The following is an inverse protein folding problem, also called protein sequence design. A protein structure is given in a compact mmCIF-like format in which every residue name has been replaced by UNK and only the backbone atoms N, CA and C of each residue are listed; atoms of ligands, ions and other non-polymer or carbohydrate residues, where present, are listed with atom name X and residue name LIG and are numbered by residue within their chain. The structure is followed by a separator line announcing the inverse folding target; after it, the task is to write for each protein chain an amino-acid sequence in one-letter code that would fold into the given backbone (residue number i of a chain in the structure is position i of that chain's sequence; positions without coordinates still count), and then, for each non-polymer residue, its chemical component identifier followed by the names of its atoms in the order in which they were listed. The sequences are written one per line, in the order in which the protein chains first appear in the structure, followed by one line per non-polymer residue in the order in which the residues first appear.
data_IF_638693212925
#
_entry.id   IF_638693212925
#
_cell.length_a   1.000
_cell.length_b   1.000
_cell.length_c   1.000
_cell.angle_alpha   90.00
_cell.angle_beta   90.00
_cell.angle_gamma   90.00
#
_symmetry.space_group_name_H-M   'P 1'
#
loop_
_entity.id
_entity.type
_entity.pdbx_description
1 polymer ?
#
# COMPACT_ATOMS: atom_id res chain seq x y z
N UNK A 1 3.89 -30.06 -53.83
CA UNK A 1 4.96 -29.70 -53.00
C UNK A 1 4.29 -28.89 -51.56
N UNK A 2 4.23 -28.97 -50.45
CA UNK A 2 3.98 -28.52 -49.39
C UNK A 2 4.77 -27.53 -48.64
N UNK A 3 4.49 -26.17 -48.76
CA UNK A 3 4.50 -25.14 -47.92
C UNK A 3 4.28 -24.84 -46.47
N UNK A 4 4.08 -25.79 -45.82
CA UNK A 4 3.87 -25.41 -44.03
C UNK A 4 4.63 -24.33 -43.47
N UNK A 5 3.65 -23.51 -43.49
CA UNK A 5 4.43 -22.32 -42.51
C UNK A 5 4.14 -22.40 -40.80
N UNK A 6 5.16 -23.18 -40.25
CA UNK A 6 5.24 -22.71 -38.57
C UNK A 6 5.33 -21.50 -38.34
N UNK A 7 4.19 -20.69 -37.78
CA UNK A 7 4.34 -19.75 -36.95
C UNK A 7 4.07 -20.12 -35.38
N UNK A 8 4.96 -19.99 -34.57
CA UNK A 8 5.15 -20.20 -33.22
C UNK A 8 4.17 -18.94 -32.55
N UNK A 9 2.90 -19.06 -32.16
CA UNK A 9 2.06 -18.54 -30.83
C UNK A 9 2.94 -18.95 -29.80
N UNK A 10 3.92 -18.06 -29.77
CA UNK A 10 4.32 -17.55 -28.32
C UNK A 10 3.35 -17.05 -27.49
N UNK A 11 2.25 -17.87 -26.63
CA UNK A 11 1.24 -17.11 -26.32
C UNK A 11 1.75 -16.43 -24.45
N UNK A 12 2.45 -15.45 -24.27
CA UNK A 12 2.90 -15.02 -22.87
C UNK A 12 1.46 -15.33 -22.51
N UNK A 13 1.24 -16.00 -21.36
CA UNK A 13 0.47 -16.36 -20.85
C UNK A 13 1.00 -15.28 -19.13
N UNK A 14 1.21 -14.32 -18.85
CA UNK A 14 1.45 -13.42 -17.89
C UNK A 14 0.25 -13.70 -16.81
N UNK A 15 0.54 -14.81 -16.28
CA UNK A 15 -0.44 -15.04 -14.61
C UNK A 15 0.21 -14.36 -13.99
N UNK A 16 -0.71 -12.66 -13.83
CA UNK A 16 -0.44 -12.09 -12.32
C UNK A 16 -1.35 -12.73 -11.18
N UNK A 17 -0.28 -13.45 -10.86
CA UNK A 17 -0.91 -14.07 -9.47
C UNK A 17 -1.35 -12.69 -8.94
N UNK A 18 -2.04 -12.23 -8.90
CA UNK A 18 -2.82 -11.04 -7.84
C UNK A 18 -2.59 -12.41 -6.32
N UNK A 19 -2.18 -11.77 -5.84
CA UNK A 19 -1.85 -12.60 -4.23
C UNK A 19 -3.09 -12.08 -3.29
N UNK A 20 -4.07 -12.44 -2.50
CA UNK A 20 -4.86 -12.14 -1.96
C UNK A 20 -4.29 -11.15 -0.85
N UNK A 21 -4.28 -9.93 -0.92
CA UNK A 21 -3.96 -8.76 0.03
C UNK A 21 -4.81 -9.18 1.34
N UNK A 22 -6.02 -9.67 0.72
CA UNK A 22 -7.25 -9.70 2.17
C UNK A 22 -7.49 -11.07 3.17
N UNK A 23 -6.55 -11.68 3.28
CA UNK A 23 -6.45 -12.76 4.20
C UNK A 23 -5.98 -12.15 5.16
N UNK A 24 -4.90 -11.03 5.71
CA UNK A 24 -3.84 -10.78 6.52
C UNK A 24 -5.49 -10.18 7.60
N UNK A 25 -5.03 -10.34 8.90
CA UNK A 25 -5.68 -9.37 10.03
C UNK A 25 -5.30 -7.96 9.41
N UNK A 26 -7.02 -7.47 9.60
CA UNK A 26 -7.30 -6.12 9.76
C UNK A 26 -7.89 -5.20 10.91
N UNK A 27 -6.73 -4.49 11.50
CA UNK A 27 -7.53 -3.80 12.63
C UNK A 27 -7.82 -2.76 12.62
N UNK A 28 -8.58 -1.70 13.21
CA UNK A 28 -9.44 -0.72 13.26
C UNK A 28 -8.01 0.17 13.83
N UNK A 29 -8.02 1.28 13.76
CA UNK A 29 -7.44 2.74 13.80
C UNK A 29 -8.52 4.02 13.94
N UNK A 30 -8.03 4.64 15.27
CA UNK A 30 -8.78 6.07 15.39
C UNK A 30 -7.34 6.91 15.25
N UNK A 31 -7.50 7.73 13.52
CA UNK A 31 -6.68 8.79 13.48
C UNK A 31 -7.68 10.38 13.92
N UNK A 32 -7.32 10.38 15.47
CA UNK A 32 -8.01 11.91 15.52
C UNK A 32 -9.60 12.03 15.83
N UNK A 33 -10.41 10.74 15.36
CA UNK A 33 -11.49 11.16 15.62
C UNK A 33 -11.66 10.52 14.39
N UNK A 34 -11.50 9.65 12.78
CA UNK A 34 -11.69 9.40 11.69
C UNK A 34 -11.16 7.84 12.35
N UNK A 35 -12.50 7.41 12.18
CA UNK A 35 -11.78 5.52 12.29
C UNK A 35 -11.77 5.26 10.70
N UNK A 36 -10.01 4.25 10.72
CA UNK A 36 -10.10 3.45 9.70
C UNK A 36 -9.84 2.53 9.71
N UNK A 37 -9.68 1.15 8.73
CA UNK A 37 -9.39 0.02 9.09
C UNK A 37 -7.54 -0.17 7.84
N UNK A 38 -6.65 -1.06 8.41
CA UNK A 38 -6.00 -1.49 8.08
C UNK A 38 -5.05 -2.38 8.12
N UNK A 39 -4.54 -2.94 7.04
CA UNK A 39 -3.95 -4.40 7.07
C UNK A 39 -2.95 -4.01 6.83
N UNK A 40 -1.94 -5.10 7.04
CA UNK A 40 -0.05 -5.29 6.86
C UNK A 40 -0.19 -6.35 6.38
N UNK A 41 -0.45 -7.17 5.09
CA UNK A 41 -0.63 -8.75 4.43
C UNK A 41 1.19 -9.46 4.71
N UNK A 42 2.56 -8.35 4.58
CA UNK A 42 3.54 -8.74 4.79
C UNK A 42 4.41 -6.79 4.84
N UNK A 43 5.64 -6.85 5.03
CA UNK A 43 6.60 -5.81 5.06
C UNK A 43 6.81 -4.90 3.77
N UNK A 44 6.19 -5.39 3.03
CA UNK A 44 6.28 -4.97 1.28
C UNK A 44 4.67 -4.34 1.50
N UNK A 45 4.18 -4.72 1.91
CA UNK A 45 2.29 -4.22 1.67
C UNK A 45 1.75 -3.75 2.60
N UNK A 46 0.85 -2.64 2.67
CA UNK A 46 0.07 -1.85 3.57
C UNK A 46 -1.26 -1.60 3.04
N UNK A 47 -2.41 -2.32 3.64
CA UNK A 47 -3.72 -1.92 2.56
C UNK A 47 -4.71 -0.67 3.58
N UNK A 48 -5.14 0.15 3.39
CA UNK A 48 -6.10 1.02 4.24
C UNK A 48 -7.86 0.97 3.82
N UNK A 49 -8.54 1.01 4.41
CA UNK A 49 -9.93 1.10 3.74
C UNK A 49 -10.17 2.81 4.70
N UNK A 50 -10.02 3.63 3.42
CA UNK A 50 -10.03 5.25 4.08
C UNK A 50 -11.57 5.48 3.27
N UNK A 51 -12.77 6.44 3.85
CA UNK A 51 -13.64 6.75 3.47
C UNK A 51 -14.41 5.95 2.42
N UNK A 52 -14.45 4.29 2.98
CA UNK A 52 -15.37 2.97 1.91
C UNK A 52 -14.45 3.00 0.34
N UNK A 53 -13.21 3.42 0.28
CA UNK A 53 -12.01 2.88 -1.00
C UNK A 53 -10.14 2.34 -0.14
N UNK A 54 -10.77 1.27 -0.61
CA UNK A 54 -9.25 0.12 -0.72
C UNK A 54 -8.39 1.37 -0.96
N UNK A 55 -7.68 1.71 -0.27
CA UNK A 55 -5.66 1.99 -0.99
C UNK A 55 -5.47 1.18 -0.75
N UNK A 56 -3.98 0.55 -1.81
CA UNK A 56 -2.72 -0.27 -1.93
C UNK A 56 -1.29 1.40 -1.92
N UNK A 57 -0.60 0.38 -0.17
CA UNK A 57 0.21 1.37 -0.24
C UNK A 57 1.62 0.25 -0.24
N UNK A 58 2.85 0.17 -0.91
CA UNK A 58 3.80 0.09 -1.43
C UNK A 58 5.06 0.71 -0.34
N UNK A 59 5.61 -0.78 0.79
CA UNK A 59 7.21 -0.21 1.10
C UNK A 59 7.54 1.02 0.68
N UNK A 60 8.26 2.27 1.16
CA UNK A 60 9.16 3.58 0.66
C UNK A 60 10.44 3.44 1.95
N UNK A 61 11.26 3.76 1.39
CA UNK A 61 12.94 4.43 2.04
C UNK A 61 12.07 5.21 3.29
N UNK A 62 12.64 5.25 4.67
CA UNK A 62 12.30 5.72 6.02
C UNK A 62 13.82 5.60 6.09
N UNK A 63 14.17 6.53 7.29
CA UNK A 63 14.81 6.70 8.60
C UNK A 63 14.94 5.77 9.88
N UNK A 64 13.43 5.56 9.95
CA UNK A 64 13.26 4.59 11.27
C UNK A 64 11.65 4.01 11.23
N UNK A 65 11.44 2.52 11.43
CA UNK A 65 9.93 2.34 10.99
C UNK A 65 9.80 1.86 9.71
N UNK A 66 8.64 1.46 10.27
CA UNK A 66 7.93 0.68 8.45
C UNK A 66 7.41 2.30 7.89
N UNK A 67 7.63 2.93 6.42
CA UNK A 67 6.72 3.83 5.85
C UNK A 67 6.14 3.09 4.74
N UNK A 68 4.85 3.45 4.16
CA UNK A 68 4.35 3.01 3.43
C UNK A 68 3.79 3.89 2.57
N UNK A 69 3.93 3.99 1.20
CA UNK A 69 3.08 5.41 0.27
C UNK A 69 2.43 4.81 -1.03
N UNK A 70 1.40 5.32 -1.52
CA UNK A 70 0.76 4.70 -2.63
C UNK A 70 -1.14 5.86 -2.74
N UNK A 71 -1.12 5.99 -4.22
CA UNK A 71 -2.50 7.37 -4.01
C UNK A 71 -3.02 8.07 -3.56
N UNK A 72 -1.74 8.83 -3.30
CA UNK A 72 -1.58 10.37 -2.39
C UNK A 72 -1.80 10.16 -0.89
N UNK A 73 -0.97 8.85 -0.32
CA UNK A 73 -1.42 8.24 1.23
C UNK A 73 0.28 8.36 1.40
N UNK A 74 0.65 8.64 2.54
CA UNK A 74 1.68 7.73 3.27
C UNK A 74 1.67 7.42 4.64
N UNK A 75 1.53 6.32 5.08
CA UNK A 75 1.10 5.65 6.52
C UNK A 75 2.26 5.09 7.18
N UNK A 76 3.03 5.54 7.93
CA UNK A 76 4.58 5.66 8.57
C UNK A 76 4.54 5.27 10.23
N UNK A 77 4.58 4.14 10.54
CA UNK A 77 4.96 3.31 12.10
C UNK A 77 5.63 4.67 12.84
N UNK A 78 4.34 4.46 14.07
CA UNK A 78 5.25 5.74 14.67
C UNK A 78 5.28 5.24 16.64
N UNK A 79 5.75 3.72 16.72
CA UNK A 79 6.18 3.09 17.40
C UNK A 79 5.16 2.14 17.31
N UNK A 80 4.79 1.60 18.82
CA UNK A 80 3.75 0.21 18.84
C UNK A 80 2.60 0.78 19.27
N UNK A 81 1.42 -0.04 18.09
CA UNK A 81 0.33 0.05 17.87
C UNK A 81 -0.17 1.35 17.64
N UNK A 82 0.66 2.46 16.84
CA UNK A 82 0.26 3.63 16.28
C UNK A 82 1.18 4.10 14.43
N UNK A 83 0.78 4.36 14.21
CA UNK A 83 0.85 5.14 12.80
C UNK A 83 0.88 6.62 12.51
N UNK A 84 1.41 7.27 11.98
CA UNK A 84 0.76 8.99 11.19
C UNK A 84 0.19 8.06 9.71
N UNK A 85 -0.67 9.19 9.60
CA UNK A 85 -1.14 9.07 8.32
C UNK A 85 -1.60 10.39 7.56
N UNK A 86 -0.73 10.67 5.95
CA UNK A 86 -0.87 11.91 5.92
C UNK A 86 -0.70 11.71 4.07
N UNK A 87 -1.02 13.22 3.78
CA UNK A 87 -1.61 12.98 2.57
C UNK A 87 -0.24 13.32 1.79
N UNK A 88 0.01 12.80 0.41
CA UNK A 88 1.90 12.92 -0.33
C UNK A 88 1.25 13.14 -1.40
N UNK A 89 2.14 13.93 -2.53
CA UNK A 89 1.85 14.31 -3.50
C UNK A 89 2.31 13.20 -4.85
N UNK A 90 1.98 13.02 -5.72
CA UNK A 90 2.51 11.68 -6.51
C UNK A 90 4.15 11.99 -7.14
N UNK A 91 4.22 13.31 -7.65
CA UNK A 91 5.79 13.54 -7.42
C UNK A 91 6.43 13.22 -6.14
N UNK A 92 6.11 13.76 -4.89
CA UNK A 92 6.80 13.23 -4.02
C UNK A 92 6.95 11.58 -3.52
N UNK A 93 6.18 10.93 -3.70
CA UNK A 93 6.24 9.31 -4.41
C UNK A 93 7.33 8.81 -5.19
N UNK A 94 6.59 9.70 -6.53
CA UNK A 94 7.83 9.55 -7.68
C UNK A 94 9.18 9.30 -7.02
N UNK A 95 9.46 10.01 -6.39
CA UNK A 95 10.82 11.31 -6.04
C UNK A 95 11.38 10.56 -4.87
N UNK A 96 10.76 9.28 -4.15
CA UNK A 96 11.26 9.22 -2.98
C UNK A 96 10.84 9.58 -1.46
N UNK A 97 10.39 10.94 -1.65
CA UNK A 97 10.11 12.02 -0.75
C UNK A 97 9.15 11.55 0.30
N UNK A 98 9.35 12.53 1.24
CA UNK A 98 8.73 12.14 2.70
C UNK A 98 7.25 13.25 1.75
N UNK A 99 5.84 13.17 2.77
CA UNK A 99 5.02 13.66 3.12
C UNK A 99 5.47 15.53 3.79
N UNK A 100 5.28 16.27 3.09
CA UNK A 100 5.04 17.50 3.61
C UNK A 100 3.75 17.93 4.43
N UNK A 101 2.94 17.03 4.19
CA UNK A 101 1.67 16.71 5.67
C UNK A 101 2.18 16.66 7.19
N UNK A 102 1.83 17.04 8.24
CA UNK A 102 2.01 16.34 9.60
C UNK A 102 1.38 15.15 9.51
N UNK A 103 0.10 15.24 8.85
CA UNK A 103 -0.57 13.86 8.87
C UNK A 103 -1.50 14.12 10.17
N UNK A 104 -1.90 12.98 10.17
CA UNK A 104 -2.53 12.36 11.91
C UNK A 104 -2.08 11.22 12.43
N UNK A 105 -2.30 11.37 13.97
CA UNK A 105 -1.92 10.05 14.89
C UNK A 105 -3.30 9.35 14.76
N UNK A 106 -2.82 7.75 14.24
CA UNK A 106 -3.70 6.94 14.55
C UNK A 106 -3.37 5.91 14.99
N UNK A 107 -4.09 5.33 16.43
CA UNK A 107 -4.16 4.55 17.27
C UNK A 107 -4.95 3.23 17.22
N UNK A 108 -4.10 2.28 17.45
CA UNK A 108 -5.12 0.49 17.71
C UNK A 108 -6.49 0.94 18.44
N UNK A 109 -7.49 0.91 17.93
CA UNK A 109 -9.17 0.45 18.85
C UNK A 109 -8.46 -0.99 19.24
N UNK A 110 -8.87 -0.59 20.62
CA UNK A 110 -8.69 -2.34 21.15
C UNK A 110 -10.38 -2.60 21.52
#
# INVERSE_FOLDING_TARGET
MSKIKFIPAIILASIFMAQPALAAKTDTYNCEGQKIKASFPNDKIAVILYSGEIIVLNEAPSASGARYTGESFQLWSKGKNEFNLATISEDDIVNGKTSDDKGRTCKLVK
#
